data_IF_598037873225
#
_entry.id   IF_598037873225
#
_cell.length_a   1.000
_cell.length_b   1.000
_cell.length_c   1.000
_cell.angle_alpha   90.00
_cell.angle_beta   90.00
_cell.angle_gamma   90.00
#
_symmetry.space_group_name_H-M   'P 1'
#
loop_
_entity.id
_entity.type
_entity.pdbx_description
1 polymer ?
#
# COMPACT_ATOMS: atom_id res chain seq x y z
N UNK A 1 36.85 33.08 -28.12
CA UNK A 1 37.36 31.64 -27.29
C UNK A 1 36.85 31.28 -26.20
N UNK A 2 35.61 31.30 -25.71
CA UNK A 2 35.46 30.64 -24.79
C UNK A 2 34.75 29.41 -24.40
N UNK A 3 35.10 29.00 -23.64
CA UNK A 3 34.97 27.45 -23.11
C UNK A 3 33.78 27.89 -22.23
N UNK A 4 32.72 27.09 -22.21
CA UNK A 4 31.49 27.26 -21.50
C UNK A 4 31.06 25.39 -21.64
N UNK A 5 31.58 24.66 -20.10
CA UNK A 5 31.26 23.25 -19.65
C UNK A 5 29.98 23.21 -19.27
N UNK A 6 29.17 22.26 -20.45
CA UNK A 6 28.42 22.13 -19.98
C UNK A 6 27.90 20.05 -19.79
N UNK A 7 28.13 20.28 -18.49
CA UNK A 7 28.29 18.60 -17.97
C UNK A 7 26.50 18.46 -17.71
N UNK A 8 25.87 18.01 -18.66
CA UNK A 8 24.76 17.22 -18.63
C UNK A 8 24.77 16.03 -17.96
N UNK A 9 24.21 15.93 -16.67
CA UNK A 9 23.83 14.84 -15.97
C UNK A 9 22.59 13.89 -16.39
N UNK A 10 23.14 12.60 -17.12
CA UNK A 10 21.87 11.39 -17.55
C UNK A 10 20.88 11.60 -16.04
N UNK A 11 20.05 11.71 -15.99
CA UNK A 11 18.47 11.29 -15.57
C UNK A 11 18.17 9.74 -16.12
N UNK A 12 18.89 9.16 -15.44
CA UNK A 12 18.33 7.53 -15.48
C UNK A 12 16.67 7.44 -15.42
N UNK A 13 15.62 7.16 -16.38
CA UNK A 13 14.74 6.96 -16.23
C UNK A 13 14.69 5.60 -15.39
N UNK A 14 14.13 5.66 -14.17
CA UNK A 14 13.26 4.44 -13.10
C UNK A 14 12.02 3.79 -13.24
N UNK A 15 11.42 4.55 -14.71
CA UNK A 15 9.89 4.20 -15.30
C UNK A 15 9.79 2.71 -16.36
N UNK A 16 11.07 2.20 -16.71
CA UNK A 16 10.72 1.15 -17.49
C UNK A 16 11.23 -0.04 -16.73
N UNK A 17 9.88 -1.00 -16.28
CA UNK A 17 10.03 -2.32 -16.28
C UNK A 17 9.19 -2.54 -14.90
N UNK A 18 8.07 -2.92 -15.81
CA UNK A 18 6.86 -4.12 -15.17
C UNK A 18 6.03 -3.79 -16.43
N UNK A 19 5.83 -3.85 -17.22
CA UNK A 19 4.57 -4.27 -18.28
C UNK A 19 4.03 -5.63 -17.95
N UNK A 20 3.44 -5.76 -17.10
CA UNK A 20 2.28 -6.29 -16.84
C UNK A 20 1.19 -6.18 -16.80
N UNK A 21 -0.27 -5.92 -17.61
CA UNK A 21 -1.51 -5.28 -17.24
C UNK A 21 -2.11 -6.49 -15.95
N UNK A 22 -1.26 -5.91 -15.55
CA UNK A 22 -2.83 -6.33 -14.03
C UNK A 22 -4.48 -6.02 -14.43
N UNK A 23 -4.77 -6.96 -14.26
CA UNK A 23 -6.42 -7.28 -15.15
C UNK A 23 -7.31 -6.47 -13.40
N UNK A 24 -7.80 -5.59 -13.25
CA UNK A 24 -8.61 -5.12 -12.47
C UNK A 24 -9.71 -6.01 -12.23
N UNK A 25 -10.00 -6.96 -13.40
CA UNK A 25 -11.08 -7.63 -13.25
C UNK A 25 -10.93 -9.12 -12.03
N UNK A 26 -9.59 -9.09 -11.35
CA UNK A 26 -8.87 -10.06 -10.31
C UNK A 26 -10.01 -9.30 -8.87
N UNK A 27 -10.37 -8.25 -8.89
CA UNK A 27 -10.92 -7.58 -7.98
C UNK A 27 -12.25 -8.16 -8.00
N UNK A 28 -13.11 -8.29 -8.98
CA UNK A 28 -14.45 -8.47 -9.74
C UNK A 28 -14.67 -10.04 -9.86
N UNK A 29 -14.62 -10.59 -9.09
CA UNK A 29 -14.45 -11.92 -9.29
C UNK A 29 -14.29 -13.20 -7.78
N UNK A 30 -15.67 -12.99 -7.17
CA UNK A 30 -16.03 -13.83 -6.49
C UNK A 30 -17.43 -14.02 -6.12
N UNK A 31 -18.28 -15.15 -6.18
CA UNK A 31 -19.25 -15.44 -6.27
C UNK A 31 -20.60 -14.63 -5.40
N UNK A 32 -21.60 -14.29 -5.83
CA UNK A 32 -22.69 -13.64 -5.12
C UNK A 32 -23.08 -13.48 -3.87
N UNK A 33 -22.85 -14.34 -2.87
CA UNK A 33 -22.98 -14.93 -1.18
C UNK A 33 -22.86 -14.50 -0.40
N UNK A 34 -21.75 -13.07 -0.32
CA UNK A 34 -21.45 -12.19 0.75
C UNK A 34 -21.34 -11.26 0.27
N UNK A 35 -22.55 -10.28 -0.08
CA UNK A 35 -22.20 -8.44 -0.43
C UNK A 35 -22.36 -7.76 0.95
N UNK A 36 -22.16 -8.47 2.05
CA UNK A 36 -22.58 -7.40 3.25
C UNK A 36 -20.94 -6.92 4.02
N UNK A 37 -20.96 -5.58 4.30
CA UNK A 37 -19.79 -5.88 4.70
C UNK A 37 -19.54 -5.67 6.25
N UNK A 38 -19.14 -6.22 6.67
CA UNK A 38 -19.12 -7.06 7.83
C UNK A 38 -19.35 -5.64 9.38
N UNK A 39 -20.17 -5.69 10.13
CA UNK A 39 -20.53 -5.05 10.95
C UNK A 39 -19.15 -4.92 11.81
N UNK A 40 -18.87 -3.44 12.43
CA UNK A 40 -17.52 -3.87 13.45
C UNK A 40 -17.37 -4.77 14.31
N UNK A 41 -18.24 -5.38 14.74
CA UNK A 41 -18.11 -6.25 15.75
C UNK A 41 -17.74 -7.94 15.37
N UNK A 42 -17.93 -7.96 14.17
CA UNK A 42 -17.59 -9.15 13.32
C UNK A 42 -16.25 -9.13 12.48
N UNK A 43 -15.31 -7.92 12.69
CA UNK A 43 -14.13 -7.85 12.01
C UNK A 43 -13.29 -8.22 13.21
N UNK A 44 -12.33 -8.90 12.62
CA UNK A 44 -11.11 -9.13 13.29
C UNK A 44 -9.72 -8.06 13.12
N UNK A 45 -9.84 -6.68 14.06
CA UNK A 45 -9.22 -6.00 13.58
C UNK A 45 -7.53 -6.15 13.86
N UNK A 46 -7.46 -7.23 14.70
CA UNK A 46 -6.23 -7.94 14.83
C UNK A 46 -5.46 -8.36 13.52
N UNK A 47 -6.20 -9.07 13.02
CA UNK A 47 -5.47 -9.55 11.10
C UNK A 47 -3.91 -8.29 10.77
N UNK A 48 -5.13 -7.52 10.39
CA UNK A 48 -3.95 -5.78 9.97
C UNK A 48 -2.86 -5.72 11.30
N UNK A 49 -3.11 -5.55 12.49
CA UNK A 49 -2.54 -5.03 13.69
C UNK A 49 -1.37 -6.04 13.46
N UNK A 50 -1.27 -7.62 13.33
CA UNK A 50 -0.35 -8.19 13.69
C UNK A 50 0.16 -8.97 12.59
N UNK A 51 -0.72 -9.20 11.33
CA UNK A 51 -0.11 -9.39 10.26
C UNK A 51 1.37 -9.11 8.98
N UNK A 52 1.78 -7.65 9.68
CA UNK A 52 2.80 -7.28 9.47
C UNK A 52 3.88 -8.17 9.43
N UNK A 53 3.66 -8.60 11.09
CA UNK A 53 4.82 -9.68 11.88
C UNK A 53 5.29 -10.79 10.80
N UNK A 54 4.50 -11.03 10.27
CA UNK A 54 4.82 -12.47 9.30
C UNK A 54 5.48 -11.91 8.18
N UNK A 55 5.34 -10.90 7.44
CA UNK A 55 6.14 -9.98 6.34
C UNK A 55 7.83 -10.24 6.82
N UNK A 56 8.45 -10.82 5.53
CA UNK A 56 10.07 -10.49 5.59
C UNK A 56 10.50 -9.33 5.63
N UNK A 57 11.48 -8.73 6.38
CA UNK A 57 11.94 -7.53 6.44
C UNK A 57 11.16 -6.44 8.00
N UNK A 58 9.97 -7.25 8.41
CA UNK A 58 9.30 -6.45 9.44
C UNK A 58 9.71 -7.06 10.60
N UNK A 59 10.87 -7.97 10.83
CA UNK A 59 11.99 -7.72 12.18
C UNK A 59 12.12 -6.23 11.93
N UNK A 60 12.35 -5.34 11.07
CA UNK A 60 12.57 -3.98 11.56
C UNK A 60 11.45 -3.63 12.21
N UNK A 61 11.84 -3.20 13.58
CA UNK A 61 11.13 -1.94 14.22
C UNK A 61 10.05 -0.83 13.81
N UNK A 62 10.73 -0.38 12.82
CA UNK A 62 10.39 0.88 12.54
C UNK A 62 9.08 1.10 11.21
N UNK A 63 9.91 -0.26 10.42
CA UNK A 63 8.60 -0.35 9.78
C UNK A 63 7.23 -1.77 10.31
N UNK A 64 7.67 -2.14 11.51
CA UNK A 64 6.80 -2.83 12.21
C UNK A 64 5.48 -1.87 12.42
N UNK A 65 6.66 -1.11 13.54
CA UNK A 65 5.66 0.24 14.04
C UNK A 65 4.63 1.04 13.38
N UNK A 66 5.28 1.23 11.95
CA UNK A 66 4.10 2.00 11.10
C UNK A 66 3.01 0.59 10.58
N UNK A 67 3.39 -0.53 10.38
CA UNK A 67 2.06 -0.92 9.90
C UNK A 67 0.98 -1.29 11.46
N UNK A 68 1.92 -1.87 12.17
CA UNK A 68 1.09 -1.50 13.96
C UNK A 68 0.20 0.03 13.54
N UNK A 69 0.35 0.87 13.16
CA UNK A 69 -0.08 2.01 13.34
C UNK A 69 -0.85 2.39 12.55
N UNK A 70 -0.97 1.50 11.49
CA UNK A 70 -2.14 1.15 10.11
C UNK A 70 -3.46 0.27 10.71
N UNK A 71 -3.07 -0.46 11.45
CA UNK A 71 -3.94 -1.73 12.27
C UNK A 71 -4.75 -0.60 13.11
N UNK A 72 -3.93 -0.56 14.17
CA UNK A 72 -4.39 0.46 15.40
C UNK A 72 -5.64 1.50 14.89
N UNK A 73 -5.43 2.31 13.73
CA UNK A 73 -5.79 3.65 12.69
C UNK A 73 -7.50 2.50 12.19
N UNK A 74 -6.79 1.33 11.49
CA UNK A 74 -8.36 0.93 11.04
C UNK A 74 -10.15 0.52 11.61
N UNK A 75 -9.77 0.19 12.74
CA UNK A 75 -11.07 0.16 13.38
C UNK A 75 -11.69 1.47 14.03
N UNK A 76 -10.87 2.60 14.48
CA UNK A 76 -10.93 3.86 14.53
C UNK A 76 -11.87 4.18 13.90
N UNK A 77 -11.41 4.49 12.40
CA UNK A 77 -11.93 5.08 10.79
C UNK A 77 -12.93 4.14 10.48
N UNK A 78 -12.91 2.65 10.96
CA UNK A 78 -14.48 2.20 10.69
C UNK A 78 -15.56 2.73 11.40
N UNK A 79 -15.14 2.94 12.86
CA UNK A 79 -16.31 3.51 13.67
C UNK A 79 -16.66 4.55 12.73
N UNK A 80 -15.95 5.58 12.62
CA UNK A 80 -16.19 7.12 11.65
C UNK A 80 -17.32 6.78 10.60
N UNK A 81 -16.86 5.81 9.89
CA UNK A 81 -17.82 5.10 8.26
C UNK A 81 -18.85 4.89 8.81
N UNK A 82 -18.91 3.83 9.73
CA UNK A 82 -20.77 3.43 10.57
C UNK A 82 -21.40 4.87 11.03
N UNK A 83 -20.35 5.48 11.85
CA UNK A 83 -21.25 6.67 12.47
C UNK A 83 -21.50 7.55 11.27
N UNK A 84 -20.99 7.56 10.44
CA UNK A 84 -21.56 8.41 9.53
C UNK A 84 -22.92 8.23 8.56
N UNK A 85 -22.71 6.92 8.26
CA UNK A 85 -23.88 5.91 7.50
C UNK A 85 -25.09 6.08 8.56
N UNK A 86 -25.10 6.17 10.04
CA UNK A 86 -26.01 6.19 10.53
C UNK A 86 -26.74 7.78 10.92
N UNK A 87 -25.91 8.78 10.95
CA UNK A 87 -26.08 10.18 10.67
C UNK A 87 -26.66 10.42 9.29
N UNK A 88 -26.15 9.88 8.23
CA UNK A 88 -26.79 10.11 6.95
C UNK A 88 -28.47 9.23 7.12
N UNK A 89 -28.19 8.55 7.21
CA UNK A 89 -29.67 7.63 7.18
C UNK A 89 -30.62 8.58 8.10
N UNK A 90 -30.21 8.91 9.21
CA UNK A 90 -31.42 9.88 10.52
C UNK A 90 -31.75 11.46 9.27
N UNK A 91 -30.81 11.96 9.17
CA UNK A 91 -30.67 13.50 8.76
C UNK A 91 -31.60 13.22 7.25
N UNK A 92 -31.67 12.06 6.49
CA UNK A 92 -31.83 12.09 5.16
C UNK A 92 -30.96 12.88 4.03
N UNK A 93 -29.66 13.56 4.52
CA UNK A 93 -28.88 14.61 3.66
C UNK A 93 -27.53 14.13 4.05
N UNK A 94 -26.62 14.89 3.02
CA UNK A 94 -24.94 14.34 3.44
C UNK A 94 -24.56 15.23 3.97
N UNK A 95 -24.23 14.93 6.02
CA UNK A 95 -23.38 15.33 7.27
C UNK A 95 -21.93 15.68 6.47
N UNK A 96 -22.56 16.71 6.23
CA UNK A 96 -21.22 17.44 5.59
C UNK A 96 -19.80 17.18 6.41
N UNK A 97 -19.96 17.57 7.91
CA UNK A 97 -17.80 17.56 8.87
C UNK A 97 -17.86 16.32 8.72
N UNK A 98 -19.38 15.00 8.93
CA UNK A 98 -18.76 13.93 9.23
C UNK A 98 -18.20 13.47 7.97
N UNK A 99 -18.97 13.67 6.86
CA UNK A 99 -18.39 13.18 5.39
C UNK A 99 -17.29 13.73 5.42
N UNK A 100 -16.68 14.78 5.56
CA UNK A 100 -15.47 15.50 5.50
C UNK A 100 -13.83 14.87 6.14
N UNK A 101 -14.92 14.15 7.49
CA UNK A 101 -13.83 14.14 8.56
C UNK A 101 -13.31 12.44 7.52
N UNK A 102 -14.38 11.64 7.87
CA UNK A 102 -14.39 10.35 7.16
C UNK A 102 -13.24 10.05 5.51
N UNK A 103 -13.98 11.19 4.82
CA UNK A 103 -12.70 11.37 3.60
C UNK A 103 -11.47 11.50 3.52
N UNK A 104 -11.14 12.45 4.65
CA UNK A 104 -9.84 13.12 5.13
C UNK A 104 -9.00 11.51 5.93
N UNK A 105 -9.72 10.95 6.54
CA UNK A 105 -8.72 9.76 7.65
C UNK A 105 -8.68 8.79 6.71
N UNK A 106 -9.66 8.24 5.99
CA UNK A 106 -9.67 7.44 4.55
C UNK A 106 -8.37 7.39 3.91
N UNK A 107 -8.15 8.51 3.42
CA UNK A 107 -7.13 9.05 2.62
C UNK A 107 -6.00 9.28 3.54
N UNK A 108 -5.79 9.68 4.44
CA UNK A 108 -4.46 9.43 5.32
C UNK A 108 -4.30 7.98 5.96
N UNK A 109 -5.50 7.32 6.38
CA UNK A 109 -4.65 5.90 6.10
C UNK A 109 -4.74 5.06 4.32
N UNK A 110 -5.42 5.08 3.54
CA UNK A 110 -4.81 4.53 1.95
C UNK A 110 -2.86 5.05 2.12
N UNK A 111 -2.69 6.89 2.63
CA UNK A 111 -1.38 6.97 1.57
C UNK A 111 -0.63 6.57 2.69
N UNK A 112 -0.91 6.21 3.96
CA UNK A 112 0.27 5.42 4.89
C UNK A 112 0.14 4.08 4.46
N UNK A 113 -0.63 3.21 4.16
CA UNK A 113 -0.63 2.33 3.82
C UNK A 113 0.42 1.63 2.50
N UNK A 114 0.00 2.62 1.40
CA UNK A 114 0.92 3.24 0.20
C UNK A 114 1.81 3.02 0.57
N UNK A 115 2.37 4.13 1.15
CA UNK A 115 3.98 4.41 1.62
C UNK A 115 4.51 3.23 2.03
N UNK A 116 4.17 2.63 2.84
CA UNK A 116 4.52 1.44 4.04
C UNK A 116 4.87 0.02 3.03
N UNK A 117 4.27 0.04 1.78
CA UNK A 117 3.84 -1.31 1.13
C UNK A 117 5.21 -0.70 0.04
N UNK A 118 4.99 0.48 -0.34
CA UNK A 118 5.72 0.59 -1.55
C UNK A 118 7.13 0.72 -0.78
N UNK A 119 7.33 1.20 0.47
CA UNK A 119 8.90 1.25 1.00
C UNK A 119 9.03 -0.77 0.79
N UNK A 120 8.13 -2.14 1.25
CA UNK A 120 8.31 -2.99 1.38
C UNK A 120 9.00 -4.04 0.19
N UNK A 121 8.33 -3.15 -1.28
CA UNK A 121 8.66 -3.65 -2.54
C UNK A 121 9.56 -2.87 -2.81
N UNK A 122 10.05 -1.50 -2.63
CA UNK A 122 11.51 -1.33 -3.36
C UNK A 122 12.34 -1.65 -2.63
N UNK A 123 12.21 -2.44 -1.36
CA UNK A 123 13.40 -3.10 -0.37
C UNK A 123 13.41 -4.21 -1.04
N UNK A 124 12.39 -5.45 -1.45
CA UNK A 124 12.48 -6.35 -2.33
C UNK A 124 13.07 -6.29 -3.24
N UNK A 125 13.10 -4.95 -4.00
CA UNK A 125 13.51 -5.14 -5.53
C UNK A 125 14.99 -4.82 -5.30
N UNK A 126 15.40 -4.21 -4.47
CA UNK A 126 16.69 -3.39 -3.82
C UNK A 126 17.56 -4.58 -3.60
N UNK A 127 16.86 -6.01 -2.74
CA UNK A 127 17.93 -6.57 -2.01
C UNK A 127 18.22 -7.63 -3.49
N UNK A 128 17.10 -7.71 -3.92
CA UNK A 128 17.01 -9.03 -5.40
C UNK A 128 18.00 -8.40 -6.32
N UNK A 129 17.99 -7.39 -6.77
CA UNK A 129 19.11 -6.67 -7.69
C UNK A 129 20.77 -7.06 -7.35
N UNK A 130 20.69 -6.31 -6.23
CA UNK A 130 22.01 -7.05 -4.90
C UNK A 130 22.46 -8.16 -4.66
N UNK A 131 21.64 -8.95 -4.64
CA UNK A 131 22.00 -10.59 -4.48
C UNK A 131 22.70 -11.18 -6.11
N UNK A 132 21.64 -10.38 -7.06
CA UNK A 132 21.59 -10.64 -8.58
C UNK A 132 22.89 -10.59 -9.31
N UNK A 133 23.55 -9.04 -8.76
CA UNK A 133 24.66 -8.26 -9.35
C UNK A 133 26.48 -8.68 -8.41
N UNK A 134 25.87 -9.39 -7.31
CA UNK A 134 27.09 -9.48 -6.31
C UNK A 134 27.71 -8.54 -5.53
N UNK A 135 26.46 -7.53 -5.69
CA UNK A 135 27.01 -6.10 -4.66
C UNK A 135 25.98 -6.45 -3.15
N UNK A 136 25.21 -7.20 -3.09
CA UNK A 136 25.00 -7.45 -1.59
C UNK A 136 26.01 -7.88 -0.43
N UNK A 137 27.41 -7.83 -0.82
CA UNK A 137 28.79 -7.70 -0.12
C UNK A 137 28.81 -6.28 0.13
N UNK A 138 29.28 -5.54 -0.20
CA UNK A 138 29.72 -4.12 -0.69
C UNK A 138 28.66 -3.61 0.25
N UNK A 139 27.54 -3.94 -0.04
CA UNK A 139 26.09 -3.30 0.66
C UNK A 139 26.33 -3.77 2.07
N UNK A 140 26.51 -5.36 2.83
CA UNK A 140 26.67 -5.39 3.92
C UNK A 140 27.93 -4.55 4.94
N UNK A 141 28.73 -4.30 3.99
CA UNK A 141 29.94 -3.76 4.75
C UNK A 141 29.94 -2.11 4.53
N UNK A 142 29.40 -1.42 3.75
CA UNK A 142 29.28 -0.27 4.03
C UNK A 142 28.04 0.40 5.34
N UNK A 143 26.82 -0.85 5.28
CA UNK A 143 26.15 -0.91 6.66
C UNK A 143 27.26 -0.77 7.68
N UNK A 144 28.10 -1.50 8.01
CA UNK A 144 29.17 -1.72 9.38
C UNK A 144 30.03 -0.23 9.45
N UNK A 145 29.95 0.66 8.57
CA UNK A 145 30.63 1.73 8.91
C UNK A 145 30.47 2.73 9.54
N UNK A 146 31.06 2.80 11.05
CA UNK A 146 30.80 4.21 11.73
C UNK A 146 30.00 4.50 12.83
N UNK A 147 28.45 3.60 13.00
CA UNK A 147 27.34 3.89 13.90
C UNK A 147 27.11 2.88 14.55
N UNK A 148 28.06 1.57 15.19
CA UNK A 148 27.13 0.96 16.29
C UNK A 148 25.78 1.00 16.64
N UNK A 149 25.75 2.03 17.36
CA UNK A 149 24.09 2.56 17.99
C UNK A 149 23.22 2.78 16.90
N UNK A 150 23.41 2.76 15.75
CA UNK A 150 22.18 2.43 14.59
C UNK A 150 21.71 1.30 14.53
N UNK A 151 20.33 1.16 15.13
CA UNK A 151 19.53 0.24 15.18
C UNK A 151 19.07 0.03 14.15
N UNK A 152 18.38 0.76 13.33
CA UNK A 152 18.22 0.35 11.85
C UNK A 152 19.30 -0.08 10.51
N UNK A 153 20.16 0.19 10.67
CA UNK A 153 21.79 -0.62 9.98
C UNK A 153 21.87 -1.60 10.19
N UNK A 154 21.97 -1.91 11.68
CA UNK A 154 22.05 -3.00 12.49
C UNK A 154 21.35 -4.10 11.88
N UNK A 155 20.05 -3.94 12.01
CA UNK A 155 18.80 -4.57 11.50
C UNK A 155 18.75 -4.60 10.06
N UNK A 156 19.19 -3.64 9.25
CA UNK A 156 19.04 -3.98 7.87
C UNK A 156 20.36 -4.65 7.11
N UNK A 157 21.67 -4.38 7.88
CA UNK A 157 22.63 -5.82 7.58
C UNK A 157 22.06 -6.85 7.72
N UNK A 158 21.58 -7.31 9.08
CA UNK A 158 21.38 -8.73 9.51
C UNK A 158 20.27 -9.11 8.54
N UNK A 159 19.53 -8.12 7.99
CA UNK A 159 18.39 -8.81 6.95
C UNK A 159 19.21 -8.89 5.59
N UNK A 160 20.19 -8.59 5.27
CA UNK A 160 21.21 -8.47 4.22
C UNK A 160 22.47 -9.76 4.14
N UNK A 161 22.31 -10.34 5.11
CA UNK A 161 22.94 -11.46 5.49
C UNK A 161 22.21 -12.45 5.52
N UNK A 162 21.06 -12.85 5.78
CA UNK A 162 20.36 -13.50 5.87
C UNK A 162 19.57 -14.02 4.63
N UNK A 163 18.91 -12.34 3.78
CA UNK A 163 18.49 -12.97 2.43
C UNK A 163 20.15 -13.56 1.43
N UNK A 164 20.85 -12.94 1.31
CA UNK A 164 22.21 -13.93 0.83
C UNK A 164 22.62 -14.97 1.28
N UNK A 165 22.16 -15.38 2.76
CA UNK A 165 22.71 -16.92 2.89
C UNK A 165 21.31 -17.65 2.81
N UNK A 166 20.38 -17.62 3.13
CA UNK A 166 19.03 -18.38 3.52
C UNK A 166 17.93 -18.07 1.77
N UNK A 167 17.94 -19.40 1.12
CA UNK A 167 17.35 -19.80 -0.15
C UNK A 167 15.58 -19.86 0.05
N UNK A 168 15.02 -19.93 1.18
CA UNK A 168 13.72 -20.00 1.66
C UNK A 168 13.49 -18.65 2.06
N UNK A 169 14.22 -17.84 2.73
CA UNK A 169 13.94 -16.26 2.84
C UNK A 169 13.39 -15.47 1.91
N UNK A 170 14.21 -16.05 0.34
CA UNK A 170 14.21 -15.51 -0.64
C UNK A 170 12.79 -16.16 -1.50
N UNK A 171 12.76 -17.22 -1.34
CA UNK A 171 11.58 -17.90 -1.71
C UNK A 171 10.10 -17.18 -1.05
N UNK A 172 10.07 -17.73 0.22
CA UNK A 172 9.45 -16.85 1.20
C UNK A 172 9.11 -15.28 0.54
N UNK A 173 9.66 -14.50 0.59
CA UNK A 173 9.87 -13.20 -0.11
C UNK A 173 8.82 -13.20 -1.12
N UNK A 174 9.13 -13.85 -2.21
CA UNK A 174 9.02 -13.71 -3.44
C UNK A 174 7.26 -14.39 -3.33
N UNK A 175 7.02 -15.48 -2.75
CA UNK A 175 5.56 -15.77 -2.40
C UNK A 175 4.73 -15.35 -1.56
N UNK A 176 5.29 -14.50 -0.53
CA UNK A 176 4.36 -12.78 0.22
C UNK A 176 4.21 -12.13 -0.67
N UNK A 177 4.87 -11.28 -1.43
CA UNK A 177 4.62 -10.53 -2.17
C UNK A 177 4.11 -10.71 -3.55
N UNK A 178 3.49 -11.72 -4.13
CA UNK A 178 2.57 -12.76 -4.75
C UNK A 178 0.97 -12.33 -4.22
N UNK A 179 1.30 -12.63 -3.14
CA UNK A 179 0.05 -12.45 -2.20
C UNK A 179 -0.23 -11.02 -1.82
N UNK A 180 0.64 -10.23 -1.31
CA UNK A 180 0.37 -8.82 -1.33
C UNK A 180 -0.14 -8.11 -2.51
N UNK A 181 0.88 -8.31 -3.50
CA UNK A 181 0.75 -7.45 -4.73
C UNK A 181 -0.23 -6.90 -4.89
N UNK A 182 -1.57 -7.33 -5.47
CA UNK A 182 -3.20 -6.83 -5.40
C UNK A 182 -3.27 -5.91 -4.28
N UNK A 183 -3.30 -6.02 -3.16
CA UNK A 183 -3.69 -5.05 -2.71
C UNK A 183 -2.64 -3.86 -2.75
N UNK A 184 -1.38 -4.20 -2.81
CA UNK A 184 -0.33 -2.88 -3.08
C UNK A 184 -0.93 -2.18 -4.69
N UNK A 185 -1.44 -2.47 -5.77
CA UNK A 185 -1.90 -2.24 -6.68
C UNK A 185 -3.22 -1.15 -6.64
N UNK A 186 -4.27 -1.71 -5.71
CA UNK A 186 -5.18 -1.44 -5.47
C UNK A 186 -5.32 0.31 -4.75
N UNK A 187 -4.05 0.09 -3.96
CA UNK A 187 -3.90 1.37 -3.12
C UNK A 187 -2.74 2.01 -3.68
N UNK A 188 -1.81 1.75 -4.84
CA UNK A 188 -1.11 2.48 -5.72
C UNK A 188 -2.63 3.59 -6.67
N UNK A 189 -3.16 2.41 -6.89
CA UNK A 189 -4.88 3.33 -7.96
C UNK A 189 -5.44 4.49 -7.16
N UNK A 190 -5.68 4.09 -6.17
CA UNK A 190 -6.33 4.97 -5.07
C UNK A 190 -5.28 6.09 -4.68
N UNK A 191 -4.41 5.89 -4.54
CA UNK A 191 -2.96 6.82 -4.03
C UNK A 191 -3.08 7.95 -5.25
N UNK A 192 -3.16 7.51 -6.65
CA UNK A 192 -2.62 8.16 -7.62
C UNK A 192 -3.81 9.01 -8.01
N UNK A 193 -4.74 8.42 -7.87
CA UNK A 193 -6.00 9.34 -7.98
C UNK A 193 -6.37 10.47 -7.64
N UNK A 194 -6.21 10.27 -6.13
CA UNK A 194 -6.40 11.30 -5.14
C UNK A 194 -5.57 12.13 -4.99
N UNK A 195 -4.15 11.50 -4.77
CA UNK A 195 -3.14 12.35 -4.50
C UNK A 195 -2.41 13.33 -5.65
N UNK A 196 -2.32 12.58 -6.86
CA UNK A 196 -2.07 13.45 -8.45
C UNK A 196 -2.88 13.62 -9.12
N UNK A 197 -4.23 12.99 -9.31
CA UNK A 197 -5.02 13.33 -9.84
C UNK A 197 -4.57 12.40 -11.61
N UNK A 198 -4.07 11.37 -11.59
CA UNK A 198 -4.07 10.87 -12.36
C UNK A 198 -4.21 9.16 -12.09
N UNK A 199 -4.08 8.59 -13.37
CA UNK A 199 -3.73 6.84 -13.54
C UNK A 199 -1.83 6.19 -13.24
N UNK A 200 -2.33 5.31 -12.21
CA UNK A 200 -0.62 4.58 -11.97
C UNK A 200 0.20 4.52 -13.83
N UNK A 201 1.46 5.09 -13.38
CA UNK A 201 1.99 5.36 -14.76
C UNK A 201 1.51 6.05 -15.89
N UNK A 202 0.36 6.52 -15.94
CA UNK A 202 -0.03 7.16 -17.08
C UNK A 202 -0.94 8.59 -16.62
N UNK A 203 0.13 10.24 -16.78
CA UNK A 203 -0.28 10.97 -16.42
C UNK A 203 -1.23 11.69 -17.32
N UNK A 204 -1.42 11.14 -18.31
CA UNK A 204 -2.29 12.18 -19.12
C UNK A 204 -3.26 11.03 -19.17
N UNK A 205 -3.62 10.16 -18.20
CA UNK A 205 -5.37 9.92 -17.82
C UNK A 205 -5.52 10.82 -16.83
N UNK A 206 -6.59 11.69 -16.87
CA UNK A 206 -7.20 13.07 -15.40
C UNK A 206 -8.21 11.76 -15.38
N UNK A 207 -8.71 11.25 -13.95
CA UNK A 207 -9.95 11.31 -12.80
C UNK A 207 -11.15 12.22 -13.55
N UNK A 208 -11.98 11.70 -13.26
CA UNK A 208 -13.20 12.38 -13.70
C UNK A 208 -13.58 13.79 -12.55
N UNK A 209 -13.27 12.76 -11.07
CA UNK A 209 -13.92 13.62 -10.48
C UNK A 209 -12.63 13.54 -9.29
N UNK A 210 -11.39 13.79 -9.28
CA UNK A 210 -10.62 13.61 -8.14
C UNK A 210 -10.72 14.26 -6.64
N UNK A 211 -10.91 13.03 -5.96
CA UNK A 211 -11.60 13.63 -4.32
C UNK A 211 -12.73 13.89 -4.11
N UNK A 212 -13.49 13.65 -5.24
CA UNK A 212 -14.79 13.54 -4.59
C UNK A 212 -15.45 11.65 -4.35
N UNK A 213 -16.01 11.86 -2.84
CA UNK A 213 -16.21 10.83 -2.55
C UNK A 213 -17.58 11.23 -2.23
N UNK A 214 -18.76 9.59 -2.52
CA UNK A 214 -19.88 9.25 -1.73
C UNK A 214 -19.77 8.17 -1.17
N UNK A 215 -20.95 8.81 0.04
CA UNK A 215 -20.97 7.63 0.83
C UNK A 215 -21.56 6.18 0.42
N UNK A 216 -21.10 5.66 0.83
CA UNK A 216 -21.22 3.93 1.20
C UNK A 216 -22.46 3.80 1.59
N UNK A 217 -22.93 3.09 1.17
CA UNK A 217 -24.62 2.74 1.76
C UNK A 217 -24.38 1.22 2.54
N UNK A 218 -24.20 0.86 2.57
CA UNK A 218 -23.68 -0.54 3.33
C UNK A 218 -22.59 -0.40 4.13
N UNK A 219 -21.72 0.27 4.24
CA UNK A 219 -20.79 0.51 5.37
C UNK A 219 -20.29 1.79 5.43
N UNK A 220 -20.62 3.01 5.23
CA UNK A 220 -20.35 4.63 5.44
C UNK A 220 -18.45 4.76 5.34
N UNK A 221 -18.36 4.12 4.30
CA UNK A 221 -17.05 4.62 4.03
C UNK A 221 -16.92 5.36 2.51
N UNK A 222 -16.02 6.01 1.76
CA UNK A 222 -16.33 7.13 1.27
C UNK A 222 -15.72 6.47 -0.22
N UNK A 223 -16.47 5.90 -1.29
CA UNK A 223 -16.46 5.65 -2.45
C UNK A 223 -16.07 6.20 -3.30
N UNK A 224 -14.91 5.99 -4.03
CA UNK A 224 -14.04 7.15 -5.26
C UNK A 224 -14.17 6.22 -6.40
N UNK A 225 -14.44 7.30 -7.44
CA UNK A 225 -14.27 6.23 -8.75
C UNK A 225 -12.79 6.78 -9.10
N UNK A 226 -12.10 5.59 -9.88
CA UNK A 226 -10.96 5.69 -9.87
C UNK A 226 -10.68 5.31 -10.84
N UNK A 227 -9.66 5.94 -12.28
CA UNK A 227 -9.43 6.01 -13.45
C UNK A 227 -8.28 4.72 -13.30
N UNK A 228 -8.04 3.80 -14.11
CA UNK A 228 -6.63 2.76 -14.32
C UNK A 228 -6.00 3.47 -15.67
N UNK A 229 -5.45 3.08 -16.03
CA UNK A 229 -4.29 3.12 -17.00
C UNK A 229 -4.86 2.91 -18.43
N UNK A 230 -5.75 1.92 -18.25
CA UNK A 230 -6.53 1.96 -19.88
C UNK A 230 -7.82 2.69 -19.84
N UNK A 231 -7.69 3.03 -19.12
CA UNK A 231 -9.17 4.31 -18.84
C UNK A 231 -10.37 3.74 -18.45
N UNK A 232 -10.16 2.62 -18.24
CA UNK A 232 -11.22 2.05 -17.18
C UNK A 232 -11.44 2.83 -15.55
N UNK A 233 -12.90 2.57 -15.78
CA UNK A 233 -13.07 3.50 -14.30
C UNK A 233 -13.31 2.19 -13.26
N UNK A 234 -12.90 2.36 -12.05
CA UNK A 234 -13.65 0.98 -10.57
C UNK A 234 -13.87 2.04 -9.41
N UNK A 235 -14.91 1.54 -8.25
CA UNK A 235 -15.28 1.98 -7.64
C UNK A 235 -14.72 1.79 -6.47
N UNK A 236 -13.81 2.30 -5.69
CA UNK A 236 -12.99 1.30 -4.27
C UNK A 236 -13.31 2.51 -3.42
N UNK A 237 -13.75 2.20 -1.87
CA UNK A 237 -13.13 2.41 -0.66
C UNK A 237 -12.04 1.64 0.12
N UNK A 238 -11.61 2.78 0.99
CA UNK A 238 -11.02 2.59 2.33
C UNK A 238 -11.28 0.91 2.59
N UNK A 239 -12.45 0.31 3.00
CA UNK A 239 -13.16 -0.73 3.66
C UNK A 239 -12.34 -1.76 2.69
N UNK A 240 -12.84 -1.86 1.21
CA UNK A 240 -12.74 -2.48 0.64
C UNK A 240 -10.67 -3.04 0.68
N UNK A 241 -10.24 -1.94 0.36
CA UNK A 241 -8.91 -1.93 0.84
C UNK A 241 -7.84 -2.93 1.86
N UNK A 242 -8.76 -2.36 2.83
CA UNK A 242 -8.98 -3.26 4.33
C UNK A 242 -9.09 -4.63 3.97
N UNK A 243 -10.07 -4.99 3.94
CA UNK A 243 -10.55 -6.39 3.85
C UNK A 243 -9.53 -6.78 2.64
N UNK A 244 -9.61 -6.69 1.71
CA UNK A 244 -8.65 -7.31 0.75
C UNK A 244 -7.33 -7.32 1.42
N UNK A 245 -6.73 -6.35 2.33
CA UNK A 245 -5.62 -6.58 2.98
C UNK A 245 -5.63 -7.66 4.11
N UNK A 246 -6.97 -7.82 4.99
CA UNK A 246 -6.85 -8.83 6.01
C UNK A 246 -7.28 -10.08 5.54
N UNK A 247 -7.56 -10.43 3.84
CA UNK A 247 -7.52 -11.66 3.42
C UNK A 247 -5.42 -12.26 3.02
N UNK A 248 -5.61 -11.15 2.44
CA UNK A 248 -4.03 -11.46 2.25
C UNK A 248 -2.92 -12.28 3.18
N UNK A 249 -3.61 -11.30 4.31
CA UNK A 249 -2.43 -11.10 5.77
C UNK A 249 -2.96 -12.66 6.10
N UNK A 250 -4.28 -13.41 5.79
CA UNK A 250 -4.65 -14.58 6.62
C UNK A 250 -3.93 -15.96 5.03
N UNK A 251 -3.80 -15.32 4.07
CA UNK A 251 -3.46 -16.42 2.82
C UNK A 251 -2.03 -16.53 2.80
N UNK A 252 -0.99 -15.72 3.68
CA UNK A 252 0.21 -15.68 3.55
C UNK A 252 1.09 -17.43 3.98
N UNK A 253 1.91 -17.80 3.18
CA UNK A 253 2.09 -18.87 2.89
C UNK A 253 3.16 -19.29 4.20
#
# INVERSE_FOLDING_TARGET
MNHSDDSQTPQENEHDILEDGFDFEDIEGHEEDDYSYKSPEKIDFSIITMGWRELVFFDDLFLNMQGINIGISDPVITQYEYNLLFEYIEIEKTPRDSAMLVSAFSQMWVFSLYELLRQWRDRRFNVRKWHENGGIREKIKHLSDGDELNLAKNIRRRQLQAYSENKEMRDMLDAQWLTIEPVYRAVELYRMNLAKHTAPGKESIVPRAPGYGRINMLCGAMDYELASKDGTYTIINRRDLADALRRAFLELP
#
